data_IF_513317366914
#
_entry.id   IF_513317366914
#
_cell.length_a   1.000
_cell.length_b   1.000
_cell.length_c   1.000
_cell.angle_alpha   90.00
_cell.angle_beta   90.00
_cell.angle_gamma   90.00
#
_symmetry.space_group_name_H-M   'P 1'
#
loop_
_entity.id
_entity.type
_entity.pdbx_description
1 polymer ?
#
# COMPACT_ATOMS: atom_id res chain seq x y z
N UNK A 1 18.20 -9.96 1.04
CA UNK A 1 18.58 -10.58 0.46
C UNK A 1 18.15 -10.92 -1.34
N UNK A 2 17.33 -11.98 -0.90
CA UNK A 2 16.67 -12.33 -2.11
C UNK A 2 16.07 -11.50 -3.21
N UNK A 3 15.26 -10.21 -2.68
CA UNK A 3 15.01 -9.45 -3.81
C UNK A 3 16.54 -8.97 -4.80
N UNK A 4 18.01 -8.37 -3.83
CA UNK A 4 18.92 -7.70 -4.57
C UNK A 4 19.54 -8.65 -5.33
N UNK A 5 19.52 -10.19 -4.95
CA UNK A 5 19.62 -11.18 -5.84
C UNK A 5 19.57 -11.09 -7.31
N UNK A 6 17.87 -11.22 -7.01
CA UNK A 6 17.18 -11.44 -8.23
C UNK A 6 17.10 -10.15 -9.13
N UNK A 7 17.14 -9.03 -8.37
CA UNK A 7 17.68 -7.72 -9.63
C UNK A 7 19.00 -7.74 -9.96
N UNK A 8 19.88 -8.54 -9.64
CA UNK A 8 21.61 -8.65 -10.39
C UNK A 8 21.00 -9.63 -11.30
N UNK A 9 20.25 -10.77 -11.04
CA UNK A 9 20.20 -11.65 -12.51
C UNK A 9 19.06 -11.41 -13.65
N UNK A 10 18.26 -10.36 -12.95
CA UNK A 10 17.71 -9.72 -14.16
C UNK A 10 18.38 -8.45 -15.24
N UNK A 11 19.74 -8.60 -14.42
CA UNK A 11 20.66 -7.12 -15.33
C UNK A 11 20.06 -5.98 -14.91
N UNK A 12 19.39 -5.81 -13.61
CA UNK A 12 18.83 -4.50 -13.51
C UNK A 12 20.34 -3.29 -12.63
N UNK A 13 21.42 -3.39 -13.06
CA UNK A 13 22.00 -2.48 -12.82
C UNK A 13 22.18 -1.07 -12.32
N UNK A 14 20.70 -0.58 -12.70
CA UNK A 14 20.54 0.72 -12.56
C UNK A 14 19.44 0.86 -11.37
N UNK A 15 19.37 -0.30 -10.58
CA UNK A 15 18.29 -0.35 -9.48
C UNK A 15 19.64 -0.43 -8.22
N UNK A 16 19.29 0.09 -7.19
CA UNK A 16 19.42 -0.30 -6.16
C UNK A 16 18.50 -0.70 -4.87
N UNK A 17 18.82 -1.52 -4.28
CA UNK A 17 17.42 -1.69 -2.98
C UNK A 17 18.03 -1.68 -1.58
N UNK A 18 17.56 -1.10 -0.88
CA UNK A 18 17.74 -0.87 0.65
C UNK A 18 16.50 -1.51 1.72
N UNK A 19 17.02 -1.55 2.53
CA UNK A 19 15.47 -1.73 3.63
C UNK A 19 15.84 -0.77 4.40
N UNK A 20 14.66 0.31 4.86
CA UNK A 20 14.45 1.10 5.54
C UNK A 20 13.32 0.92 5.72
N UNK A 21 12.77 2.11 7.07
CA UNK A 21 11.58 2.14 7.46
C UNK A 21 10.65 3.49 6.41
N UNK A 22 10.21 3.55 6.06
CA UNK A 22 9.01 4.67 4.90
C UNK A 22 9.13 6.27 5.45
N UNK A 23 9.38 6.31 6.69
CA UNK A 23 9.57 7.31 7.26
C UNK A 23 11.14 7.97 7.68
N UNK A 24 11.82 6.52 7.24
CA UNK A 24 13.06 6.91 7.67
C UNK A 24 14.25 6.86 6.08
N UNK A 25 13.84 7.73 5.31
CA UNK A 25 14.34 6.99 4.01
C UNK A 25 15.06 7.96 4.06
N UNK A 26 16.44 7.38 3.62
CA UNK A 26 17.88 8.31 3.30
C UNK A 26 17.69 9.23 2.45
N UNK A 27 18.19 10.64 2.52
CA UNK A 27 18.64 11.38 1.57
C UNK A 27 19.17 10.90 0.03
N UNK A 28 17.82 10.85 -0.92
CA UNK A 28 18.51 10.44 -1.90
C UNK A 28 18.45 12.04 -2.91
N UNK A 29 19.45 13.04 -2.59
CA UNK A 29 19.30 14.39 -2.93
C UNK A 29 18.98 14.06 -4.27
N UNK A 30 17.96 14.95 -4.96
CA UNK A 30 17.49 15.16 -6.15
C UNK A 30 16.52 14.46 -6.84
N UNK A 31 15.74 13.29 -5.91
CA UNK A 31 15.00 11.99 -6.21
C UNK A 31 13.91 13.08 -7.34
N UNK A 32 13.77 12.79 -8.37
CA UNK A 32 12.71 13.21 -9.66
C UNK A 32 11.13 12.75 -9.62
N UNK A 33 11.19 11.61 -8.45
CA UNK A 33 9.92 11.03 -7.82
C UNK A 33 10.14 10.02 -6.82
N UNK A 34 8.99 9.55 -6.30
CA UNK A 34 8.51 9.02 -5.41
C UNK A 34 7.25 8.12 -5.44
N UNK A 35 7.22 6.42 -5.54
CA UNK A 35 6.19 5.82 -6.39
C UNK A 35 6.00 5.06 -4.89
N UNK A 36 4.45 5.09 -4.41
CA UNK A 36 4.05 3.91 -3.31
C UNK A 36 3.36 3.22 -4.10
N UNK A 37 3.24 1.91 -4.07
CA UNK A 37 2.18 0.98 -4.59
C UNK A 37 1.52 0.48 -3.95
N UNK A 38 0.38 0.65 -3.44
CA UNK A 38 -0.48 0.15 -2.06
C UNK A 38 0.25 0.28 -0.98
N UNK A 39 1.12 0.60 -0.71
CA UNK A 39 1.64 1.10 0.76
C UNK A 39 1.66 1.93 1.87
N UNK A 40 1.21 3.07 1.61
CA UNK A 40 1.22 4.46 2.08
C UNK A 40 0.11 3.56 3.08
N UNK A 41 -1.33 3.20 2.40
CA UNK A 41 -2.15 3.03 3.04
C UNK A 41 -1.82 1.49 4.54
N UNK A 42 -0.96 1.43 4.55
CA UNK A 42 -0.48 0.17 5.72
C UNK A 42 0.47 0.90 6.51
N UNK A 43 1.00 2.40 6.41
CA UNK A 43 1.15 2.78 7.65
C UNK A 43 0.75 3.46 8.07
N UNK A 44 1.30 3.36 9.66
CA UNK A 44 0.58 4.03 10.66
C UNK A 44 0.69 5.42 10.64
N UNK A 45 2.45 6.52 10.63
CA UNK A 45 2.40 7.37 10.45
C UNK A 45 2.64 8.10 8.99
N UNK A 46 1.37 7.92 8.27
CA UNK A 46 1.75 8.03 7.12
C UNK A 46 2.09 10.02 6.59
N UNK A 47 1.92 10.67 7.34
CA UNK A 47 2.52 12.32 7.53
C UNK A 47 3.40 12.19 7.47
N UNK A 48 4.50 11.03 8.49
CA UNK A 48 5.43 11.65 8.74
C UNK A 48 6.39 10.58 7.76
N UNK A 49 5.53 9.73 6.69
CA UNK A 49 6.25 9.35 5.46
C UNK A 49 6.50 10.01 4.36
N UNK A 50 5.18 10.58 4.20
CA UNK A 50 4.73 12.09 3.17
C UNK A 50 6.22 13.11 3.61
N UNK A 51 6.40 13.11 4.79
CA UNK A 51 7.37 13.95 5.11
C UNK A 51 8.82 13.59 4.62
N UNK A 52 9.47 12.49 4.85
CA UNK A 52 10.57 12.16 4.46
C UNK A 52 10.19 11.70 3.18
N UNK A 53 9.54 11.52 2.41
CA UNK A 53 9.46 11.10 0.78
C UNK A 53 9.55 13.29 0.19
N UNK A 54 9.29 14.00 0.50
CA UNK A 54 9.52 15.28 0.23
C UNK A 54 10.61 15.87 0.35
N UNK A 55 11.13 15.33 1.40
CA UNK A 55 12.83 15.77 1.57
C UNK A 55 14.06 14.97 0.87
N UNK A 56 13.70 13.99 0.28
CA UNK A 56 14.14 13.36 -0.52
C UNK A 56 13.88 13.95 -2.14
N UNK A 57 12.72 14.45 -2.30
CA UNK A 57 12.61 15.28 -3.85
C UNK A 57 13.40 16.35 -4.00
N UNK A 58 13.86 16.38 -5.43
CA UNK A 58 14.58 17.56 -5.58
C UNK A 58 13.63 18.53 -6.36
N UNK A 59 14.05 19.86 -6.69
CA UNK A 59 12.98 20.73 -7.42
C UNK A 59 11.94 20.00 -8.18
N UNK A 60 11.15 20.22 -8.23
CA UNK A 60 9.74 19.85 -9.28
C UNK A 60 9.49 18.12 -8.79
N UNK A 61 10.53 17.29 -8.19
CA UNK A 61 10.10 16.20 -7.72
C UNK A 61 8.51 16.01 -7.70
N UNK A 62 8.19 14.80 -7.68
CA UNK A 62 6.41 14.26 -7.82
C UNK A 62 6.20 12.77 -6.81
N UNK A 63 5.41 13.15 -6.30
CA UNK A 63 4.87 11.93 -4.98
C UNK A 63 3.90 10.97 -5.55
N UNK A 64 3.70 9.89 -6.06
CA UNK A 64 2.65 8.99 -6.71
C UNK A 64 2.67 8.56 -6.05
N UNK A 65 1.32 7.65 -5.53
CA UNK A 65 0.30 6.76 -4.59
C UNK A 65 -0.65 6.29 -5.28
N UNK A 66 -0.53 5.05 -5.60
CA UNK A 66 -1.50 3.90 -6.10
C UNK A 66 -2.33 3.48 -4.16
N UNK A 67 -3.46 3.33 -3.92
CA UNK A 67 -4.23 2.52 -2.98
C UNK A 67 -5.48 2.10 -3.50
N UNK A 68 -6.21 1.20 -2.61
CA UNK A 68 -7.06 0.72 -2.58
C UNK A 68 -7.92 1.93 -1.78
N UNK A 69 -9.01 2.98 -2.94
CA UNK A 69 -9.86 3.71 -1.63
C UNK A 69 -10.58 2.85 -1.26
N UNK A 70 -11.22 3.97 0.16
CA UNK A 70 -12.50 3.34 0.99
C UNK A 70 -13.63 3.06 0.64
N UNK A 71 -14.10 3.29 -0.75
CA UNK A 71 -15.09 3.10 -1.14
C UNK A 71 -15.68 1.89 -1.60
N UNK A 72 -16.64 1.51 -1.01
CA UNK A 72 -17.34 0.19 -0.66
C UNK A 72 -17.88 -0.22 -2.08
N UNK A 73 -17.39 -0.65 -3.01
CA UNK A 73 -18.35 -1.27 -3.80
C UNK A 73 -19.65 -1.98 -3.78
N UNK A 74 -20.68 -2.59 -4.20
CA UNK A 74 -21.52 -3.57 -4.06
C UNK A 74 -21.41 -5.06 -4.58
N UNK A 75 -19.90 -5.18 -4.82
CA UNK A 75 -19.30 -6.85 -5.25
C UNK A 75 -18.63 -7.40 -3.96
N UNK A 76 -17.76 -8.28 -4.65
CA UNK A 76 -17.39 -9.22 -3.53
C UNK A 76 -16.25 -8.50 -2.72
N UNK A 77 -15.83 -7.71 -3.46
CA UNK A 77 -15.04 -6.89 -2.64
C UNK A 77 -15.42 -6.12 -1.15
N UNK A 78 -16.16 -5.64 -1.83
CA UNK A 78 -16.99 -4.65 -0.10
C UNK A 78 -17.55 -5.74 0.55
N UNK A 79 -18.04 -6.62 -0.31
CA UNK A 79 -18.61 -7.97 0.88
C UNK A 79 -17.42 -8.62 1.94
N UNK A 80 -16.21 -8.59 1.30
CA UNK A 80 -15.33 -9.26 1.84
C UNK A 80 -14.87 -8.29 3.01
N UNK A 81 -14.58 -6.99 2.38
CA UNK A 81 -14.64 -5.67 3.24
C UNK A 81 -15.48 -5.82 4.80
N UNK A 82 -16.63 -5.81 4.69
CA UNK A 82 -17.67 -6.13 5.49
C UNK A 82 -17.48 -6.96 6.15
N UNK A 83 -17.55 -8.43 5.78
CA UNK A 83 -17.32 -9.77 6.99
C UNK A 83 -15.97 -9.53 8.03
N UNK A 84 -14.77 -8.85 7.53
CA UNK A 84 -13.48 -8.90 7.65
C UNK A 84 -13.87 -7.59 9.13
N UNK A 85 -14.63 -6.87 8.75
CA UNK A 85 -14.61 -5.70 9.66
C UNK A 85 -15.76 -6.26 10.84
N UNK A 86 -16.66 -7.10 10.22
CA UNK A 86 -17.89 -7.88 11.36
C UNK A 86 -17.37 -8.38 12.42
N UNK A 87 -16.54 -9.71 11.87
CA UNK A 87 -14.89 -10.45 12.42
C UNK A 87 -14.33 -9.98 13.27
N UNK A 88 -13.95 -8.87 13.17
CA UNK A 88 -12.84 -8.42 14.20
C UNK A 88 -13.49 -6.98 14.98
N UNK A 89 -14.19 -6.53 14.40
CA UNK A 89 -14.87 -5.46 15.02
C UNK A 89 -13.82 -4.13 15.25
N UNK A 90 -13.37 -4.10 13.96
CA UNK A 90 -12.06 -2.76 13.81
C UNK A 90 -13.12 -2.25 12.26
N UNK A 91 -12.91 -1.37 12.20
CA UNK A 91 -13.76 -0.71 11.31
C UNK A 91 -12.34 -0.28 10.04
N UNK A 92 -12.49 -0.16 8.93
CA UNK A 92 -11.21 0.48 8.34
C UNK A 92 -10.82 2.00 8.87
N UNK A 93 -9.32 1.71 8.71
CA UNK A 93 -9.20 3.15 9.45
C UNK A 93 -9.45 4.66 7.95
N UNK A 94 -10.08 5.82 8.52
CA UNK A 94 -10.47 6.66 7.47
C UNK A 94 -8.97 7.60 7.57
N UNK A 95 -8.12 7.68 6.54
CA UNK A 95 -6.91 7.97 6.67
C UNK A 95 -6.87 9.02 5.53
N UNK A 96 -7.54 8.86 4.28
CA UNK A 96 -7.43 9.28 2.77
C UNK A 96 -7.75 10.88 3.21
N UNK A 97 -9.27 11.06 3.70
CA UNK A 97 -9.49 12.49 3.84
C UNK A 97 -8.34 13.72 4.63
N UNK A 98 -8.03 12.84 6.26
CA UNK A 98 -7.72 14.00 6.91
C UNK A 98 -6.18 14.09 6.42
N UNK A 99 -5.36 12.93 5.76
CA UNK A 99 -4.08 12.94 5.27
C UNK A 99 -4.06 13.96 3.73
N UNK A 100 -5.15 13.87 3.01
CA UNK A 100 -5.48 15.32 1.63
C UNK A 100 -5.26 16.58 2.45
N UNK A 101 -5.95 16.30 3.86
CA UNK A 101 -6.68 17.73 4.52
C UNK A 101 -4.49 17.87 4.88
N UNK A 102 -4.05 17.58 5.17
CA UNK A 102 -2.78 17.94 5.89
C UNK A 102 -1.38 18.04 4.85
N UNK A 103 -1.87 17.85 3.67
CA UNK A 103 -0.79 18.05 2.64
C UNK A 103 -0.35 19.55 2.21
N UNK A 104 -0.74 20.49 2.41
CA UNK A 104 -0.46 22.09 2.59
C UNK A 104 0.69 22.39 3.63
N UNK A 105 0.62 21.52 5.12
CA UNK A 105 1.02 21.88 6.03
C UNK A 105 2.76 20.98 6.24
N UNK A 106 2.76 19.76 4.94
CA UNK A 106 3.71 19.05 4.34
C UNK A 106 4.56 19.56 3.34
N UNK A 107 4.19 20.94 2.91
CA UNK A 107 4.82 21.48 1.75
C UNK A 107 4.41 20.73 0.34
N UNK A 108 3.34 20.26 0.51
CA UNK A 108 2.59 19.32 -0.76
C UNK A 108 1.73 19.63 -1.51
N UNK A 109 1.28 19.74 -2.50
CA UNK A 109 0.33 20.32 -3.34
C UNK A 109 0.03 18.97 -4.35
N UNK A 110 -1.23 18.80 -4.05
CA UNK A 110 -1.80 17.63 -5.04
C UNK A 110 -2.44 18.27 -6.29
N UNK A 111 -1.65 17.34 -6.66
CA UNK A 111 -1.46 17.83 -8.17
C UNK A 111 -2.85 17.09 -9.33
N UNK A 112 -2.86 16.20 -8.36
CA UNK A 112 -4.14 15.51 -9.32
C UNK A 112 -4.52 14.11 -8.46
N UNK A 113 -5.91 13.78 -8.69
CA UNK A 113 -6.33 12.52 -8.15
C UNK A 113 -6.90 11.97 -9.43
N UNK A 114 -6.76 10.56 -9.77
CA UNK A 114 -8.19 9.92 -10.46
C UNK A 114 -8.58 8.30 -9.48
N UNK A 115 -9.56 8.07 -10.39
CA UNK A 115 -9.91 6.53 -9.87
C UNK A 115 -9.73 5.74 -10.65
N UNK A 116 -9.19 4.38 -10.16
CA UNK A 116 -9.11 3.69 -11.51
C UNK A 116 -9.48 2.21 -11.46
N UNK A 117 -10.55 2.03 -12.18
CA UNK A 117 -10.80 0.62 -12.27
C UNK A 117 -9.97 -0.22 -13.63
N UNK A 118 -10.01 -1.51 -12.51
CA UNK A 118 -9.10 -2.42 -13.67
C UNK A 118 -10.23 -3.91 -13.46
N UNK A 119 -10.43 -4.29 -14.56
CA UNK A 119 -11.44 -5.18 -14.53
C UNK A 119 -9.76 -6.50 -14.16
N UNK A 120 -10.09 -7.97 -13.45
CA UNK A 120 -9.11 -8.62 -12.94
C UNK A 120 -10.71 -9.91 -13.20
N UNK A 121 -10.04 -10.92 -13.92
CA UNK A 121 -10.78 -12.06 -14.05
C UNK A 121 -9.63 -13.27 -13.31
N UNK A 122 -10.70 -13.86 -12.46
CA UNK A 122 -9.79 -15.07 -12.03
C UNK A 122 -10.79 -16.05 -12.70
N UNK A 123 -9.67 -17.62 -12.78
CA UNK A 123 -10.23 -18.18 -13.22
C UNK A 123 -11.50 -19.36 -12.66
N UNK A 124 -11.48 -18.91 -11.57
CA UNK A 124 -12.66 -19.54 -10.28
C UNK A 124 -12.28 -18.88 -8.67
N UNK A 125 -13.60 -18.64 -8.31
CA UNK A 125 -13.47 -18.31 -7.14
C UNK A 125 -12.18 -18.69 -6.05
N UNK A 126 -11.80 -19.85 -6.11
CA UNK A 126 -11.11 -20.77 -5.31
C UNK A 126 -9.81 -20.23 -5.52
N UNK A 127 -9.17 -19.95 -6.70
CA UNK A 127 -7.89 -19.06 -7.53
C UNK A 127 -8.29 -17.83 -6.89
N UNK A 128 -9.35 -17.48 -6.86
CA UNK A 128 -9.31 -16.11 -6.21
C UNK A 128 -8.79 -15.93 -4.62
N UNK A 129 -9.79 -16.43 -4.32
CA UNK A 129 -9.13 -17.21 -2.44
C UNK A 129 -7.66 -17.17 -2.16
N UNK A 130 -6.86 -17.83 -3.17
CA UNK A 130 -5.70 -18.44 -2.59
C UNK A 130 -4.85 -17.36 -2.93
N UNK A 131 -5.06 -16.34 -4.30
CA UNK A 131 -4.19 -15.63 -4.69
C UNK A 131 -4.45 -14.40 -3.01
N UNK A 132 -5.72 -14.08 -2.72
CA UNK A 132 -5.70 -13.21 -1.81
C UNK A 132 -4.98 -13.22 -0.01
N UNK A 133 -5.48 -15.11 0.08
CA UNK A 133 -4.51 -15.71 1.78
C UNK A 133 -3.19 -15.39 1.18
N UNK A 134 -2.69 -16.00 -0.02
CA UNK A 134 -1.14 -16.05 -0.44
C UNK A 134 -1.00 -14.58 -0.50
N UNK A 135 -1.27 -13.44 -0.85
CA UNK A 135 -0.94 -12.54 -0.66
C UNK A 135 -0.68 -11.67 0.83
N UNK A 136 0.43 -10.72 0.87
CA UNK A 136 0.54 -10.38 2.00
C UNK A 136 -0.37 -9.36 2.74
N UNK A 137 -1.56 -9.06 2.12
CA UNK A 137 -2.67 -7.94 3.09
C UNK A 137 -3.87 -8.87 3.76
N UNK A 138 -4.24 -10.16 2.78
CA UNK A 138 -4.87 -10.90 3.79
C UNK A 138 -4.43 -11.54 4.81
N UNK A 139 -2.74 -11.89 4.41
CA UNK A 139 -1.89 -12.61 5.60
C UNK A 139 -1.48 -11.69 7.01
N UNK A 140 -1.92 -10.56 7.21
CA UNK A 140 -1.67 -9.40 8.01
C UNK A 140 -2.90 -9.16 8.83
N UNK A 141 -4.37 -9.59 7.96
CA UNK A 141 -5.21 -10.43 8.75
C UNK A 141 -5.28 -11.15 9.53
N UNK A 142 -5.07 -12.38 8.86
CA UNK A 142 -4.57 -13.86 9.77
C UNK A 142 -4.26 -13.38 10.19
N UNK A 143 -3.07 -13.27 10.51
CA UNK A 143 -2.42 -12.96 12.10
C UNK A 143 -3.02 -12.25 12.84
N UNK A 144 -3.82 -11.34 12.69
CA UNK A 144 -4.27 -10.81 13.58
C UNK A 144 -5.87 -11.12 14.21
N UNK A 145 -6.26 -12.03 13.32
CA UNK A 145 -7.51 -12.92 13.94
C UNK A 145 -7.40 -14.58 14.73
N UNK A 146 -5.51 -14.85 14.93
CA UNK A 146 -5.56 -15.35 15.38
C UNK A 146 -5.15 -17.46 14.61
N UNK A 147 -4.62 -17.91 15.36
CA UNK A 147 -4.22 -19.20 14.79
C UNK A 147 -5.84 -20.10 14.12
N UNK A 148 -6.83 -20.28 14.72
CA UNK A 148 -8.08 -20.66 14.43
C UNK A 148 -8.66 -20.18 12.88
N UNK A 149 -8.34 -18.90 12.76
CA UNK A 149 -8.96 -18.33 11.58
C UNK A 149 -8.09 -18.92 10.14
N UNK A 150 -6.83 -18.96 10.60
CA UNK A 150 -5.86 -19.20 9.91
C UNK A 150 -5.48 -20.93 9.46
N UNK A 151 -6.32 -21.75 10.23
CA UNK A 151 -7.06 -23.07 10.30
C UNK A 151 -7.93 -23.04 9.37
N UNK A 152 -8.97 -22.35 9.25
CA UNK A 152 -10.23 -21.96 8.41
C UNK A 152 -10.11 -21.64 6.95
N UNK A 153 -9.02 -21.34 7.15
CA UNK A 153 -8.41 -20.67 5.47
C UNK A 153 -7.39 -21.52 4.57
N UNK A 154 -7.44 -23.01 5.11
CA UNK A 154 -6.32 -23.96 4.37
C UNK A 154 -7.34 -24.95 3.95
#
# INVERSE_FOLDING_TARGET
MLARARARLAGLERVELSLAAADEVPPLADAGGVFSSFTLQLLPERAAALRAWRAALGPAGRIAVVFWPRQREEDAWGHLGRAIEGATGKPRPDWEVPLRAQLPELGLRLAEARDLQHEVAYPSPEAAWRLLRDACSLQVLLARMGPAATRACE
#
